data_IF_947698608706
#
_entry.id   IF_947698608706
#
_cell.length_a   1.000
_cell.length_b   1.000
_cell.length_c   1.000
_cell.angle_alpha   90.00
_cell.angle_beta   90.00
_cell.angle_gamma   90.00
#
_symmetry.space_group_name_H-M   'P 1'
#
loop_
_entity.id
_entity.type
_entity.pdbx_description
1 polymer ?
#
# COMPACT_ATOMS: atom_id res chain seq x y z
N UNK A 1 4.32 -28.02 14.74
CA UNK A 1 4.73 -27.85 13.29
C UNK A 1 3.54 -27.10 12.75
N UNK A 2 2.63 -27.57 12.84
CA UNK A 2 1.68 -26.80 11.62
C UNK A 2 1.62 -25.65 12.21
N UNK A 3 1.27 -24.98 13.44
CA UNK A 3 1.39 -23.35 13.97
C UNK A 3 2.16 -23.12 13.40
N UNK A 4 3.70 -23.13 13.59
CA UNK A 4 4.92 -22.10 13.33
C UNK A 4 4.32 -22.20 11.54
N UNK A 5 4.03 -23.05 11.37
CA UNK A 5 4.29 -22.75 9.77
C UNK A 5 2.86 -21.34 8.84
N UNK A 6 1.39 -21.88 9.40
CA UNK A 6 0.60 -20.54 10.00
C UNK A 6 1.13 -19.77 10.25
N UNK A 7 1.91 -19.05 11.43
CA UNK A 7 2.83 -17.97 11.75
C UNK A 7 3.25 -17.45 10.64
N UNK A 8 3.94 -17.86 10.07
CA UNK A 8 5.30 -17.41 9.23
C UNK A 8 4.17 -17.37 7.74
N UNK A 9 3.91 -18.04 7.25
CA UNK A 9 2.54 -17.42 6.06
C UNK A 9 2.04 -16.25 6.33
N UNK A 10 1.61 -16.39 7.98
CA UNK A 10 0.85 -14.93 7.67
C UNK A 10 1.32 -13.57 7.85
N UNK A 11 2.60 -13.63 8.52
CA UNK A 11 3.65 -12.78 8.62
C UNK A 11 4.20 -12.53 7.20
N UNK A 12 4.62 -13.58 6.15
CA UNK A 12 4.81 -13.11 4.60
C UNK A 12 3.59 -12.94 4.08
N UNK A 13 2.43 -12.98 4.24
CA UNK A 13 1.41 -12.03 3.66
C UNK A 13 1.31 -10.91 3.89
N UNK A 14 1.50 -10.25 5.54
CA UNK A 14 1.28 -8.70 5.91
C UNK A 14 2.46 -8.38 4.99
N UNK A 15 3.31 -8.64 4.89
CA UNK A 15 4.49 -7.75 4.67
C UNK A 15 4.51 -7.68 2.77
N UNK A 16 3.69 -8.85 2.06
CA UNK A 16 3.07 -8.54 0.57
C UNK A 16 2.24 -7.52 0.76
N UNK A 17 1.02 -7.70 1.31
CA UNK A 17 0.10 -6.93 1.78
C UNK A 17 0.03 -5.47 2.14
N UNK A 18 1.32 -5.45 2.91
CA UNK A 18 1.95 -4.06 3.01
C UNK A 18 2.59 -3.04 1.90
N UNK A 19 3.34 -4.45 0.65
CA UNK A 19 4.25 -3.86 -0.10
C UNK A 19 3.16 -3.15 -1.10
N UNK A 20 2.29 -4.00 -1.31
CA UNK A 20 1.25 -4.26 -2.48
C UNK A 20 0.45 -2.46 -1.90
N UNK A 21 -0.17 -2.47 -1.05
CA UNK A 21 -1.13 -1.56 -0.76
C UNK A 21 0.34 0.11 -0.42
N UNK A 22 0.90 -0.37 -0.12
CA UNK A 22 1.86 1.19 -0.27
C UNK A 22 2.37 1.55 -1.75
N UNK A 23 2.61 0.77 -2.57
CA UNK A 23 2.69 1.19 -4.09
C UNK A 23 1.08 1.53 -4.80
N UNK A 24 0.40 0.70 -4.25
CA UNK A 24 -1.37 1.52 -4.37
C UNK A 24 -1.58 2.64 -3.65
N UNK A 25 -0.96 3.11 -2.98
CA UNK A 25 -1.42 4.22 -2.16
C UNK A 25 -0.32 5.52 -2.87
N UNK A 26 0.57 5.00 -3.50
CA UNK A 26 1.60 5.89 -3.85
C UNK A 26 0.78 6.59 -5.25
N UNK A 27 0.08 5.14 -5.79
CA UNK A 27 -0.09 5.34 -7.44
C UNK A 27 -1.83 6.17 -7.10
N UNK A 28 -2.68 5.80 -5.89
CA UNK A 28 -3.69 6.67 -5.54
C UNK A 28 -3.74 8.23 -5.60
N UNK A 29 -2.41 8.64 -4.74
CA UNK A 29 -1.92 9.72 -4.88
C UNK A 29 -1.77 10.43 -5.67
N UNK A 30 -0.84 10.03 -6.81
CA UNK A 30 -1.42 10.87 -8.03
C UNK A 30 -2.23 10.98 -8.98
N UNK A 31 -2.98 9.44 -9.04
CA UNK A 31 -4.28 9.50 -10.11
C UNK A 31 -5.41 10.25 -8.93
N UNK A 32 -6.04 10.51 -7.80
CA UNK A 32 -6.61 10.98 -7.57
C UNK A 32 -6.11 12.71 -7.20
N UNK A 33 -4.85 13.13 -7.17
CA UNK A 33 -4.59 14.38 -7.29
C UNK A 33 -4.82 14.79 -8.51
N UNK A 34 -4.26 14.01 -9.89
CA UNK A 34 -4.46 14.37 -11.22
C UNK A 34 -6.16 14.56 -11.87
N UNK A 35 -6.50 14.00 -11.39
CA UNK A 35 -7.80 13.41 -11.88
C UNK A 35 -8.99 13.57 -11.28
N UNK A 36 -9.67 15.04 -11.55
CA UNK A 36 -11.06 15.73 -10.43
C UNK A 36 -11.78 14.91 -10.57
N UNK A 37 -12.36 13.25 -11.59
CA UNK A 37 -13.48 12.76 -11.24
C UNK A 37 -12.63 11.53 -10.07
N UNK A 38 -11.60 11.31 -10.36
CA UNK A 38 -11.41 10.15 -9.46
C UNK A 38 -11.55 10.91 -7.63
N UNK A 39 -10.70 11.97 -7.96
CA UNK A 39 -11.09 12.74 -6.40
C UNK A 39 -12.66 12.89 -6.08
N UNK A 40 -13.12 13.65 -6.70
CA UNK A 40 -14.62 13.67 -6.68
C UNK A 40 -15.46 12.95 -6.36
N UNK A 41 -15.19 11.48 -6.96
CA UNK A 41 -15.61 10.65 -6.53
C UNK A 41 -15.20 9.35 -5.41
N UNK A 42 -14.37 9.71 -5.06
CA UNK A 42 -13.88 9.05 -3.49
C UNK A 42 -14.34 10.13 -2.45
N UNK A 43 -14.42 11.82 -2.55
CA UNK A 43 -15.24 12.61 -1.56
C UNK A 43 -16.60 12.47 -1.90
N UNK A 44 -17.11 11.60 -2.64
CA UNK A 44 -18.90 11.72 -2.83
C UNK A 44 -19.45 10.02 -2.37
N UNK A 45 -18.17 9.17 -2.09
CA UNK A 45 -18.47 7.91 -2.06
C UNK A 45 -18.08 8.00 -0.48
N UNK A 46 -17.13 8.83 -0.22
CA UNK A 46 -16.42 8.25 1.56
C UNK A 46 -16.51 9.98 2.26
N UNK A 47 -17.49 10.54 1.84
CA UNK A 47 -17.19 11.98 2.37
C UNK A 47 -16.01 12.78 2.42
N UNK A 48 -15.14 11.86 2.19
CA UNK A 48 -13.61 13.05 2.04
C UNK A 48 -12.56 11.91 0.94
N UNK A 49 -11.99 12.60 -0.07
CA UNK A 49 -11.05 12.00 -0.74
C UNK A 49 -10.17 11.20 0.08
N UNK A 50 -9.36 11.59 0.87
CA UNK A 50 -8.41 11.18 1.97
C UNK A 50 -8.81 10.37 2.32
N UNK A 51 -10.20 10.14 3.10
CA UNK A 51 -10.68 8.84 3.70
C UNK A 51 -11.25 7.37 2.63
N UNK A 52 -11.53 8.46 1.80
CA UNK A 52 -11.63 7.27 0.67
C UNK A 52 -10.33 6.54 0.24
N UNK A 53 -9.22 7.43 -0.11
CA UNK A 53 -7.75 6.74 -0.05
C UNK A 53 -7.52 5.73 0.74
N UNK A 54 -7.45 6.21 2.20
CA UNK A 54 -7.70 5.47 3.56
C UNK A 54 -7.70 3.98 3.48
N UNK A 55 -9.79 4.05 3.40
CA UNK A 55 -10.56 2.69 3.33
C UNK A 55 -10.09 2.05 1.84
N UNK A 56 -9.46 2.67 0.82
CA UNK A 56 -9.45 1.57 -0.15
C UNK A 56 -8.05 0.90 0.14
N UNK A 57 -7.12 2.06 0.50
CA UNK A 57 -5.77 1.63 0.77
C UNK A 57 -5.68 0.05 1.65
N UNK A 58 -6.59 0.24 2.98
CA UNK A 58 -7.23 -0.68 3.82
C UNK A 58 -7.62 -2.34 3.56
N UNK A 59 -8.22 -1.87 2.54
CA UNK A 59 -9.32 -3.20 1.74
C UNK A 59 -7.94 -3.64 1.24
N UNK A 60 -7.37 -2.99 -0.08
CA UNK A 60 -5.52 -3.53 -0.82
C UNK A 60 -4.99 -4.44 0.00
N UNK A 61 -4.68 -3.73 1.15
CA UNK A 61 -4.16 -3.65 2.23
C UNK A 61 -3.95 -5.51 2.81
N UNK A 62 -5.87 -5.80 3.47
CA UNK A 62 -6.34 -6.68 3.68
C UNK A 62 -6.81 -8.07 2.68
N UNK A 63 -6.76 -7.48 1.53
CA UNK A 63 -7.18 -8.77 0.52
C UNK A 63 -6.04 -9.39 -0.05
N UNK A 64 -4.73 -8.41 -0.06
CA UNK A 64 -3.30 -8.79 -0.40
C UNK A 64 -2.63 -9.11 0.58
N UNK A 65 -3.11 -9.64 1.87
CA UNK A 65 -2.46 -10.09 2.81
C UNK A 65 -2.77 -11.54 2.97
N UNK A 66 -4.22 -11.76 2.69
CA UNK A 66 -5.13 -13.10 2.70
C UNK A 66 -4.61 -13.76 1.23
N UNK A 67 -4.56 -13.11 0.22
CA UNK A 67 -4.23 -14.16 -1.08
C UNK A 67 -2.57 -14.81 -0.71
N UNK A 68 -1.64 -13.35 0.03
CA UNK A 68 -0.21 -13.97 -0.13
C UNK A 68 -0.10 -14.77 1.20
N UNK A 69 -1.06 -15.15 2.25
CA UNK A 69 -0.75 -15.78 3.40
C UNK A 69 -1.49 -17.07 3.26
N UNK A 70 -2.11 -17.24 1.87
CA UNK A 70 -2.36 -18.87 1.34
C UNK A 70 -1.77 -19.37 -0.03
N UNK A 71 -0.89 -18.32 -0.40
CA UNK A 71 -0.16 -18.55 -2.06
C UNK A 71 1.10 -18.20 -2.02
N UNK A 72 2.01 -17.30 -0.97
CA UNK A 72 3.30 -17.53 -1.28
C UNK A 72 3.81 -18.40 -0.14
N UNK A 73 4.74 -18.90 -0.34
CA UNK A 73 5.80 -19.60 0.64
C UNK A 73 6.85 -18.53 1.94
N UNK A 74 6.51 -18.90 3.17
CA UNK A 74 7.12 -17.86 3.91
C UNK A 74 8.76 -17.47 3.69
N UNK A 75 9.20 -16.32 3.34
CA UNK A 75 10.16 -15.84 3.29
C UNK A 75 11.15 -15.55 4.81
N UNK A 76 12.16 -15.43 4.58
CA UNK A 76 13.73 -15.30 5.77
C UNK A 76 13.08 -13.98 6.18
N UNK A 77 13.36 -13.49 7.53
CA UNK A 77 13.21 -12.36 7.87
C UNK A 77 13.92 -11.27 7.50
N UNK A 78 14.88 -11.41 7.21
CA UNK A 78 16.06 -10.18 6.27
C UNK A 78 15.27 -9.86 5.11
N UNK A 79 14.98 -10.97 4.06
CA UNK A 79 13.95 -10.50 2.79
C UNK A 79 12.94 -9.92 3.12
N UNK A 80 12.16 -9.80 4.11
CA UNK A 80 10.92 -9.16 4.39
C UNK A 80 11.33 -8.31 5.16
N UNK A 81 12.31 -7.98 5.63
CA UNK A 81 12.72 -6.57 6.80
C UNK A 81 13.25 -5.44 5.26
N UNK A 82 13.68 -6.44 3.96
CA UNK A 82 14.39 -4.84 2.79
C UNK A 82 12.93 -4.87 2.12
N UNK A 83 11.90 -5.85 1.51
CA UNK A 83 11.08 -5.41 1.50
C UNK A 83 10.15 -4.51 1.68
N UNK A 84 9.98 -4.16 3.16
CA UNK A 84 9.09 -3.16 3.95
C UNK A 84 10.10 -2.17 3.93
N UNK A 85 10.99 -1.66 4.00
CA UNK A 85 12.32 -0.92 3.57
C UNK A 85 12.37 -0.18 2.70
N UNK A 86 12.29 -1.14 1.24
CA UNK A 86 12.21 -0.84 0.00
C UNK A 86 10.92 -0.37 -0.47
N UNK A 87 10.00 -1.16 -0.01
CA UNK A 87 8.46 -0.33 -0.05
C UNK A 87 8.14 1.14 0.54
N UNK A 88 9.03 1.27 1.58
CA UNK A 88 8.67 2.83 2.61
C UNK A 88 9.66 3.72 1.36
N UNK A 89 10.65 3.21 1.43
CA UNK A 89 11.17 4.57 0.52
C UNK A 89 10.76 4.81 -0.88
N UNK A 90 9.95 3.82 -1.77
CA UNK A 90 9.65 3.83 -3.00
C UNK A 90 8.49 4.82 -2.80
N UNK A 91 7.61 4.83 -1.27
CA UNK A 91 6.32 5.40 -1.55
C UNK A 91 6.64 6.67 -1.31
N UNK A 92 7.77 6.77 -0.38
CA UNK A 92 8.21 8.40 0.20
C UNK A 92 8.40 9.20 -1.00
N UNK A 93 9.39 8.35 -2.27
CA UNK A 93 9.84 9.37 -2.88
C UNK A 93 9.05 9.63 -4.03
N UNK A 94 7.88 8.50 -4.52
CA UNK A 94 6.50 8.80 -5.26
C UNK A 94 5.88 9.95 -4.89
N UNK A 95 5.66 9.75 -3.55
CA UNK A 95 4.28 10.85 -3.00
C UNK A 95 5.44 12.09 -2.85
N UNK A 96 6.47 12.52 -2.33
CA UNK A 96 7.54 13.55 -2.32
C UNK A 96 7.71 14.27 -3.47
N UNK A 97 8.38 13.02 -4.37
CA UNK A 97 8.59 13.67 -6.03
C UNK A 97 7.07 14.52 -6.30
N UNK A 98 6.35 13.68 -6.83
CA UNK A 98 4.76 14.22 -7.14
C UNK A 98 4.69 15.64 -6.41
N UNK A 99 4.44 15.64 -5.50
CA UNK A 99 4.57 17.02 -4.57
C UNK A 99 5.57 17.95 -4.85
N UNK A 100 6.51 17.68 -5.10
CA UNK A 100 7.90 18.71 -4.92
C UNK A 100 7.66 19.04 -6.68
N UNK A 101 7.41 18.50 -7.80
CA UNK A 101 7.04 18.57 -8.74
C UNK A 101 6.18 19.34 -9.38
N UNK A 102 4.65 18.99 -8.40
CA UNK A 102 3.67 20.11 -8.72
C UNK A 102 3.34 21.36 -8.17
N UNK A 103 4.09 20.79 -7.02
CA UNK A 103 3.80 22.23 -6.07
C UNK A 103 5.03 23.09 -5.67
N UNK A 104 5.63 23.33 -6.43
CA UNK A 104 7.13 23.73 -5.71
C UNK A 104 7.10 24.81 -4.52
N UNK A 105 7.28 24.65 -3.24
CA UNK A 105 7.24 25.60 -2.82
C UNK A 105 7.81 27.20 -3.22
N UNK A 106 7.16 27.95 -3.19
CA UNK A 106 7.86 29.16 -3.39
C UNK A 106 8.55 30.04 -2.75
#
# INVERSE_FOLDING_TARGET
>A
MAERSVKNNLITGLVVGFLIAALFSAFLVVVKEENKGVKDWLAGTFTHHWIGHGVLTLVVFFMMTLVAAKYCPPSSEKMLSIAIWAATIINLLVIIGYYVLHFPAK
#
